data_IF_702065717777
#
_entry.id   IF_702065717777
#
_cell.length_a   1.000
_cell.length_b   1.000
_cell.length_c   1.000
_cell.angle_alpha   90.00
_cell.angle_beta   90.00
_cell.angle_gamma   90.00
#
_symmetry.space_group_name_H-M   'P 1'
#
loop_
_entity.id
_entity.type
_entity.pdbx_description
1 polymer ?
#
# COMPACT_ATOMS: atom_id res chain seq x y z
N UNK A 1 6.44 -10.83 12.21
CA UNK A 1 7.42 -9.21 11.04
C UNK A 1 6.27 -8.50 11.00
N UNK A 2 5.96 -7.20 11.43
CA UNK A 2 5.23 -6.57 11.18
C UNK A 2 5.70 -5.82 9.75
N UNK A 3 4.51 -6.08 8.74
CA UNK A 3 4.68 -5.58 7.27
C UNK A 3 4.34 -3.68 7.43
N UNK A 4 5.28 -3.33 6.69
CA UNK A 4 5.54 -1.75 6.63
C UNK A 4 5.69 -0.79 8.22
N UNK A 5 6.51 0.30 8.26
CA UNK A 5 6.74 1.33 8.99
C UNK A 5 5.41 1.89 9.02
N UNK A 6 5.77 3.09 10.36
CA UNK A 6 5.21 3.82 11.13
C UNK A 6 4.50 4.55 10.23
N UNK A 7 3.28 4.51 9.97
CA UNK A 7 2.76 5.97 8.65
C UNK A 7 2.86 5.22 7.14
N UNK A 8 3.05 3.78 7.42
CA UNK A 8 2.57 2.98 6.23
C UNK A 8 1.37 2.59 5.45
N UNK A 9 1.09 3.63 4.33
CA UNK A 9 -0.31 3.02 3.73
C UNK A 9 -0.62 2.19 2.95
N UNK A 10 -1.68 2.03 3.05
CA UNK A 10 -2.51 1.23 1.31
C UNK A 10 -3.80 1.35 1.36
N UNK A 11 -4.61 1.71 -0.04
CA UNK A 11 -5.91 1.88 -0.09
C UNK A 11 -6.43 0.42 -0.86
N UNK A 12 -7.54 -0.98 -0.52
CA UNK A 12 -8.04 -1.61 -0.86
C UNK A 12 -9.44 -2.27 -0.88
N UNK A 13 -9.52 -2.67 -1.42
CA UNK A 13 -11.52 -3.14 -1.23
C UNK A 13 -11.52 -3.62 0.10
N UNK A 14 -12.96 -2.93 0.34
CA UNK A 14 -14.01 -3.70 1.51
C UNK A 14 -14.28 -4.72 0.98
N UNK A 15 -14.02 -6.08 2.25
CA UNK A 15 -14.59 -7.30 2.27
C UNK A 15 -15.99 -7.03 2.84
N UNK A 16 -16.34 -6.29 3.69
CA UNK A 16 -17.64 -6.16 4.33
C UNK A 16 -18.71 -5.38 3.13
N UNK A 17 -18.22 -4.63 2.79
CA UNK A 17 -19.46 -3.80 1.43
C UNK A 17 -18.50 -3.90 0.47
N UNK A 18 -18.96 -4.58 -0.58
CA UNK A 18 -18.45 -4.55 -1.89
C UNK A 18 -19.05 -2.85 -2.61
N UNK A 19 -17.79 -2.67 -3.52
CA UNK A 19 -18.02 -1.68 -4.21
C UNK A 19 -17.60 -0.16 -2.95
N UNK A 20 -17.13 -0.61 -1.84
CA UNK A 20 -16.36 0.83 -0.78
C UNK A 20 -15.18 0.10 -1.10
N UNK A 21 -14.45 1.00 -0.06
CA UNK A 21 -12.91 0.82 -0.13
C UNK A 21 -12.38 0.87 1.50
N UNK A 22 -10.87 0.68 1.18
CA UNK A 22 -10.21 0.75 3.29
C UNK A 22 -9.29 1.22 2.84
N UNK A 23 -9.03 2.30 3.84
CA UNK A 23 -7.55 3.09 3.66
C UNK A 23 -7.02 2.25 5.48
N UNK A 24 -5.50 1.63 5.01
CA UNK A 24 -5.37 0.77 6.00
C UNK A 24 -3.89 1.64 6.79
N UNK A 25 -3.84 1.55 7.65
CA UNK A 25 -2.36 2.28 7.76
C UNK A 25 -1.86 2.22 9.15
N UNK A 26 -0.69 1.81 9.24
CA UNK A 26 0.41 1.21 10.64
C UNK A 26 0.67 2.22 11.27
N UNK A 27 -0.02 2.21 12.47
CA UNK A 27 0.39 3.49 13.22
C UNK A 27 0.58 2.67 14.42
N UNK A 28 2.21 2.81 14.53
CA UNK A 28 3.43 2.43 15.75
C UNK A 28 2.80 0.78 15.97
N UNK A 29 2.34 0.45 17.28
CA UNK A 29 1.88 -1.01 17.72
C UNK A 29 0.45 -1.38 16.71
N UNK A 30 -0.83 -0.45 16.14
CA UNK A 30 -1.50 -1.00 15.00
C UNK A 30 -1.81 -0.51 13.95
N UNK A 31 -2.79 -1.24 13.56
CA UNK A 31 -3.13 -1.16 12.02
C UNK A 31 -4.89 -0.52 12.49
N UNK A 32 -4.54 0.76 11.82
CA UNK A 32 -5.94 1.57 11.61
C UNK A 32 -6.53 1.08 10.26
N UNK A 33 -8.21 1.25 10.67
CA UNK A 33 -8.71 0.98 8.96
C UNK A 33 -9.96 1.75 9.01
N UNK A 34 -9.49 2.70 8.10
CA UNK A 34 -10.48 3.95 7.71
C UNK A 34 -11.67 3.56 6.58
N UNK A 35 -12.70 3.20 6.99
CA UNK A 35 -13.68 2.94 5.51
C UNK A 35 -13.82 3.80 4.89
N UNK A 36 -13.52 3.90 3.38
CA UNK A 36 -13.63 5.55 2.35
C UNK A 36 -15.27 4.45 1.99
N UNK A 37 -16.16 4.86 1.66
CA UNK A 37 -17.47 5.02 0.59
C UNK A 37 -17.51 5.67 -0.60
N UNK A 38 -18.34 5.23 -1.11
CA UNK A 38 -17.96 5.56 -2.56
C UNK A 38 -19.98 6.21 -2.41
N UNK A 39 -20.09 7.39 -2.47
CA UNK A 39 -21.65 8.00 -2.50
C UNK A 39 -21.71 9.59 -3.40
N UNK A 40 -22.86 9.02 -4.29
CA UNK A 40 -23.00 10.59 -4.78
C UNK A 40 -21.97 10.72 -5.98
N UNK A 41 -21.12 10.00 -6.47
CA UNK A 41 -20.09 9.90 -7.29
C UNK A 41 -19.11 10.45 -6.93
N UNK A 42 -18.64 10.35 -5.80
CA UNK A 42 -17.53 10.91 -5.28
C UNK A 42 -17.10 10.15 -3.63
N UNK A 43 -15.69 9.94 -3.15
CA UNK A 43 -14.97 9.62 -2.05
C UNK A 43 -15.02 9.97 -0.64
N UNK A 44 -15.69 9.63 0.20
CA UNK A 44 -15.25 10.52 1.72
C UNK A 44 -15.07 9.48 2.37
N UNK A 45 -15.12 9.75 3.52
CA UNK A 45 -14.42 8.40 4.82
C UNK A 45 -15.16 8.51 6.10
N UNK A 46 -16.54 8.99 5.91
CA UNK A 46 -17.81 8.48 6.80
C UNK A 46 -18.30 10.21 6.95
N UNK A 47 -17.87 11.35 6.63
CA UNK A 47 -18.13 12.67 6.88
C UNK A 47 -16.92 13.55 5.82
N UNK A 48 -17.04 14.88 6.14
CA UNK A 48 -16.11 16.06 5.93
C UNK A 48 -16.33 16.34 4.79
N UNK A 49 -15.01 16.64 3.93
CA UNK A 49 -14.80 16.83 2.70
C UNK A 49 -14.94 15.72 1.63
N UNK A 50 -15.85 15.87 0.39
CA UNK A 50 -15.67 14.30 -0.84
C UNK A 50 -14.93 14.58 -2.13
N UNK A 51 -14.45 13.65 -2.53
CA UNK A 51 -13.80 14.09 -3.36
C UNK A 51 -13.65 12.96 -4.73
N UNK A 52 -12.88 13.49 -5.76
CA UNK A 52 -13.52 13.13 -6.70
C UNK A 52 -12.80 11.94 -7.60
N UNK A 53 -11.49 11.43 -6.43
CA UNK A 53 -11.11 10.18 -7.05
C UNK A 53 -10.26 10.29 -5.37
N UNK A 54 -10.05 8.36 -5.24
CA UNK A 54 -9.44 8.04 -4.33
C UNK A 54 -7.98 8.94 -3.89
N UNK A 55 -7.12 9.19 -5.23
CA UNK A 55 -5.77 9.51 -5.08
C UNK A 55 -6.01 11.25 -4.42
N UNK A 56 -7.11 11.99 -4.71
CA UNK A 56 -7.34 13.05 -4.03
C UNK A 56 -7.58 12.84 -3.17
N UNK A 57 -7.78 12.38 -2.34
CA UNK A 57 -8.36 11.60 -0.78
C UNK A 57 -7.43 11.35 -0.03
N UNK A 58 -6.61 10.38 -0.65
CA UNK A 58 -5.47 10.42 0.12
C UNK A 58 -4.55 11.65 -0.05
N UNK A 59 -4.28 12.38 -0.69
CA UNK A 59 -3.41 13.51 -0.76
C UNK A 59 -3.84 14.51 0.14
N UNK A 60 -5.08 14.74 0.28
CA UNK A 60 -5.94 15.54 1.27
C UNK A 60 -5.43 15.08 2.63
N UNK A 61 -5.44 13.75 3.11
CA UNK A 61 -5.10 13.42 4.12
C UNK A 61 -3.97 12.93 4.57
N UNK A 62 -2.85 13.39 3.58
CA UNK A 62 -1.51 13.21 3.83
C UNK A 62 -1.02 14.64 4.76
N UNK A 63 -1.88 15.63 3.71
CA UNK A 63 -1.40 17.25 4.15
C UNK A 63 -2.01 16.82 5.78
N UNK A 64 -3.43 16.47 5.94
CA UNK A 64 -4.00 16.53 7.12
C UNK A 64 -4.50 15.78 7.55
N UNK A 65 -4.01 14.89 8.47
CA UNK A 65 -3.74 13.90 9.27
C UNK A 65 -5.17 13.26 9.92
N UNK A 66 -5.65 12.61 9.90
CA UNK A 66 -6.83 11.68 10.33
C UNK A 66 -6.54 11.72 12.01
N UNK A 67 -7.61 12.17 12.94
CA UNK A 67 -7.27 11.86 14.60
C UNK A 67 -8.39 10.27 14.91
N UNK A 68 -8.41 9.24 15.28
CA UNK A 68 -8.87 8.25 15.85
C UNK A 68 -9.81 9.34 16.95
N UNK A 69 -10.53 8.01 17.23
CA UNK A 69 -11.25 8.39 18.60
C UNK A 69 -10.67 7.98 20.06
N UNK A 70 -9.47 7.32 19.84
CA UNK A 70 -8.83 7.37 21.28
C UNK A 70 -7.47 8.26 21.22
N UNK A 71 -7.69 9.46 20.30
CA UNK A 71 -6.50 10.15 19.96
C UNK A 71 -5.34 10.13 19.26
N UNK A 72 -5.26 8.86 18.87
CA UNK A 72 -4.34 8.82 17.83
C UNK A 72 -4.01 9.57 16.78
N UNK A 73 -3.50 9.89 16.18
CA UNK A 73 -2.82 11.06 15.20
C UNK A 73 -2.43 9.77 14.04
N UNK A 74 -3.19 9.60 12.33
CA UNK A 74 -3.20 8.90 11.97
C UNK A 74 -2.28 9.27 10.52
N UNK A 75 -1.05 9.35 10.48
CA UNK A 75 -0.54 9.93 9.72
C UNK A 75 -0.02 9.14 8.21
N UNK A 76 -0.53 9.46 6.80
CA UNK A 76 -0.17 8.72 5.41
C UNK A 76 0.96 9.26 4.87
N UNK A 77 2.08 8.63 5.88
CA UNK A 77 3.30 8.98 5.34
C UNK A 77 4.04 8.45 4.00
N UNK A 78 4.26 7.41 3.69
CA UNK A 78 4.62 5.78 3.01
C UNK A 78 3.55 5.57 2.04
N UNK A 79 3.62 4.79 0.80
CA UNK A 79 2.78 3.70 0.30
C UNK A 79 3.39 2.83 0.60
N UNK A 80 2.46 1.63 0.65
CA UNK A 80 2.91 -0.09 1.44
C UNK A 80 2.19 -0.48 -0.45
N UNK A 81 3.86 -0.90 -0.97
CA UNK A 81 3.60 -1.79 -2.13
C UNK A 81 3.09 -2.94 -1.62
N UNK A 82 1.96 -3.54 -2.00
CA UNK A 82 1.53 -4.69 -1.73
C UNK A 82 2.00 -5.74 -2.77
N UNK A 83 2.82 -6.47 -2.28
CA UNK A 83 2.79 -7.74 -3.54
C UNK A 83 1.44 -8.56 -4.04
N UNK A 84 0.81 -8.72 -3.04
CA UNK A 84 -0.86 -9.33 -3.56
C UNK A 84 -1.65 -8.59 -4.32
N UNK A 85 -1.77 -9.19 -5.39
CA UNK A 85 -2.35 -9.08 -6.62
C UNK A 85 -3.47 -9.99 -7.00
N UNK A 86 -4.49 -9.44 -7.79
CA UNK A 86 -5.92 -10.19 -8.27
C UNK A 86 -5.13 -11.19 -9.85
N UNK A 87 -5.61 -12.05 -9.60
CA UNK A 87 -4.80 -12.56 -11.15
C UNK A 87 -5.25 -12.11 -12.70
N UNK A 88 -6.30 -11.66 -12.92
CA UNK A 88 -6.77 -10.88 -13.49
C UNK A 88 -6.57 -9.38 -13.42
N UNK A 89 -5.85 -9.04 -12.55
CA UNK A 89 -4.71 -7.61 -12.63
C UNK A 89 -3.47 -7.73 -13.44
N UNK A 90 -2.81 -9.12 -12.83
CA UNK A 90 -1.34 -9.23 -13.49
C UNK A 90 -0.80 -8.36 -14.33
N UNK A 91 -1.25 -8.34 -15.39
CA UNK A 91 -0.89 -7.58 -16.62
C UNK A 91 -0.67 -5.93 -16.67
N UNK A 92 -1.49 -5.46 -15.77
CA UNK A 92 -1.74 -4.01 -15.45
C UNK A 92 -0.62 -3.88 -14.15
N UNK A 93 -0.15 -4.99 -12.96
CA UNK A 93 0.74 -5.42 -12.23
C UNK A 93 1.65 -5.12 -12.77
N UNK A 94 2.31 -6.18 -13.88
CA UNK A 94 3.73 -6.24 -14.71
C UNK A 94 3.96 -5.22 -15.44
N UNK A 95 3.02 -4.30 -16.18
CA UNK A 95 3.69 -2.57 -16.40
C UNK A 95 3.72 -1.92 -15.64
N UNK A 96 2.99 -1.55 -14.38
CA UNK A 96 3.55 -1.39 -13.77
C UNK A 96 4.74 -0.78 -12.92
N UNK A 97 5.24 -2.06 -12.70
CA UNK A 97 6.83 -2.78 -12.42
C UNK A 97 7.83 -2.57 -13.10
N UNK A 98 7.50 -2.80 -14.62
CA UNK A 98 8.71 -2.46 -15.46
C UNK A 98 8.90 -1.11 -15.70
N UNK A 99 7.57 -0.13 -15.16
CA UNK A 99 7.50 1.34 -15.76
C UNK A 99 9.40 1.57 -14.66
N UNK A 100 10.17 2.56 -15.52
CA UNK A 100 11.63 2.87 -14.42
C UNK A 100 10.51 3.81 -13.74
N UNK A 101 11.60 3.91 -12.55
CA UNK A 101 11.15 5.12 -11.82
C UNK A 101 12.08 6.05 -12.30
N UNK A 102 12.07 7.07 -12.84
CA UNK A 102 12.13 8.40 -13.07
C UNK A 102 13.70 9.11 -12.06
N UNK A 103 13.98 8.64 -10.78
CA UNK A 103 14.81 9.00 -9.91
C UNK A 103 15.97 8.07 -9.60
N UNK A 104 15.73 6.75 -9.87
CA UNK A 104 16.72 5.99 -9.85
C UNK A 104 17.40 5.13 -10.79
N UNK A 105 18.29 5.46 -10.86
CA UNK A 105 18.83 4.48 -12.40
C UNK A 105 19.39 3.36 -12.03
N UNK A 106 18.59 2.65 -12.81
CA UNK A 106 18.58 0.95 -12.88
C UNK A 106 17.76 0.29 -11.67
N UNK A 107 16.90 0.52 -10.82
CA UNK A 107 15.89 -0.06 -10.29
C UNK A 107 15.34 -0.07 -10.45
N UNK A 108 13.87 -0.38 -11.41
CA UNK A 108 12.19 -0.82 -11.74
C UNK A 108 11.72 -1.21 -10.37
N UNK A 109 10.43 -1.45 -10.51
CA UNK A 109 10.04 -2.10 -9.35
C UNK A 109 10.25 -3.40 -9.33
N UNK A 110 10.11 -3.98 -9.72
CA UNK A 110 10.76 -5.88 -10.00
C UNK A 110 11.98 -6.08 -9.25
N UNK A 111 12.82 -4.99 -9.65
CA UNK A 111 14.09 -5.30 -8.83
C UNK A 111 13.67 -4.92 -7.20
N UNK A 112 13.26 -3.91 -6.69
CA UNK A 112 12.53 -3.69 -5.36
C UNK A 112 11.81 -5.05 -4.78
N UNK A 113 11.03 -5.30 -5.48
CA UNK A 113 9.99 -6.26 -4.82
C UNK A 113 11.11 -7.87 -4.72
N UNK A 114 11.85 -8.20 -6.04
CA UNK A 114 13.00 -8.90 -5.41
C UNK A 114 13.90 -8.80 -4.21
N UNK A 115 14.25 -7.77 -4.16
CA UNK A 115 15.57 -7.11 -2.91
C UNK A 115 14.79 -7.57 -1.54
N UNK A 116 13.36 -7.17 -1.56
CA UNK A 116 12.80 -7.10 -0.62
C UNK A 116 12.68 -8.37 -0.18
N UNK A 117 12.75 -9.39 -1.09
CA UNK A 117 12.36 -11.01 -0.75
C UNK A 117 14.03 -11.83 -0.23
N UNK A 118 14.75 -10.51 -0.84
CA UNK A 118 16.27 -11.50 -0.38
C UNK A 118 16.79 -10.79 1.27
N UNK A 119 16.31 -9.90 1.23
CA UNK A 119 16.26 -9.24 2.77
C UNK A 119 15.67 -9.97 3.62
N UNK A 120 14.65 -11.01 3.26
CA UNK A 120 13.66 -11.63 4.09
C UNK A 120 14.31 -12.92 4.57
N UNK A 121 15.21 -13.77 3.17
CA UNK A 121 15.93 -14.93 2.93
C UNK A 121 16.87 -14.98 3.97
N UNK A 122 17.38 -13.96 4.77
CA UNK A 122 18.65 -14.45 5.64
C UNK A 122 18.07 -15.15 6.78
N UNK A 123 16.81 -15.40 6.95
CA UNK A 123 16.12 -15.98 8.05
C UNK A 123 16.05 -17.37 7.87
N UNK A 124 16.19 -17.79 6.59
CA UNK A 124 15.70 -18.92 5.85
C UNK A 124 17.35 -19.80 5.53
N UNK A 125 17.76 -20.65 6.13
CA UNK A 125 19.23 -21.26 5.90
C UNK A 125 18.89 -21.86 4.80
N UNK A 126 18.67 -21.45 3.57
CA UNK A 126 18.64 -22.82 2.37
C UNK A 126 19.86 -22.50 1.69
N UNK A 127 20.45 -23.26 1.09
CA UNK A 127 22.04 -22.74 0.03
C UNK A 127 21.24 -22.55 -1.20
N UNK A 128 21.58 -21.66 -2.07
CA UNK A 128 21.48 -21.49 -3.58
C UNK A 128 22.41 -21.75 -4.21
N UNK A 129 22.75 -23.16 -4.02
CA UNK A 129 23.68 -23.99 -5.21
C UNK A 129 23.06 -24.75 -6.34
N UNK A 130 21.54 -24.47 -5.91
CA UNK A 130 20.50 -24.82 -7.25
C UNK A 130 20.13 -23.44 -8.08
N UNK A 131 20.28 -23.47 -9.27
CA UNK A 131 20.12 -22.56 -10.23
C UNK A 131 21.63 -21.56 -10.41
N UNK A 132 22.16 -21.39 -10.05
CA UNK A 132 23.22 -21.03 -11.29
C UNK A 132 24.03 -21.35 -12.02
N UNK A 133 24.08 -20.91 -13.35
CA UNK A 133 24.40 -21.47 -14.31
C UNK A 133 25.75 -21.84 -14.38
N UNK A 134 26.18 -23.09 -14.48
CA UNK A 134 27.76 -23.06 -15.17
C UNK A 134 28.41 -22.03 -15.98
#
# INVERSE_FOLDING_TARGET
MDKGKNGSFLVRESQSKPGDFVLSVRTDDKVTHVMIRYQDGKYDVGGGEKFDSLTDLVEHYKKNPMVETTGTVVHLKMPFNATRITASTIECRVQQLAKENSQSSGKAGFWEEFEYLQQQECKHLYSRKEGQKP
#
